data_IF_269083900605
#
_entry.id   IF_269083900605
#
_cell.length_a   1.000
_cell.length_b   1.000
_cell.length_c   1.000
_cell.angle_alpha   90.00
_cell.angle_beta   90.00
_cell.angle_gamma   90.00
#
_symmetry.space_group_name_H-M   'P 1'
#
loop_
_entity.id
_entity.type
_entity.pdbx_description
1 polymer ?
#
# COMPACT_ATOMS: atom_id res chain seq x y z
N UNK A 1 28.09 -21.48 0.37
CA UNK A 1 26.78 -20.64 1.02
C UNK A 1 26.42 -19.33 0.28
N UNK A 2 25.07 -19.20 -0.68
CA UNK A 2 25.06 -18.21 -0.87
C UNK A 2 24.32 -17.40 0.17
N UNK A 3 24.62 -16.02 0.49
CA UNK A 3 24.58 -15.16 2.08
C UNK A 3 22.93 -14.82 1.14
N UNK A 4 21.49 -15.50 2.41
CA UNK A 4 20.69 -14.94 1.95
C UNK A 4 20.59 -13.91 3.10
N UNK A 5 19.85 -12.46 2.24
CA UNK A 5 19.84 -11.21 2.86
C UNK A 5 18.13 -11.64 3.79
N UNK A 6 18.37 -11.30 4.89
CA UNK A 6 16.75 -11.40 6.04
C UNK A 6 16.54 -9.88 5.77
N UNK A 7 15.09 -9.41 5.20
CA UNK A 7 14.56 -8.35 5.12
C UNK A 7 13.33 -8.18 5.57
N UNK A 8 13.76 -7.20 6.38
CA UNK A 8 12.83 -7.07 7.85
C UNK A 8 12.14 -5.66 7.73
N UNK A 9 10.86 -5.59 7.98
CA UNK A 9 10.13 -4.22 8.05
C UNK A 9 10.59 -3.43 8.86
N UNK A 10 10.85 -1.89 8.45
CA UNK A 10 11.74 -1.18 9.70
C UNK A 10 10.38 -0.55 10.56
N UNK A 11 9.46 -0.04 10.44
CA UNK A 11 8.42 0.22 10.60
C UNK A 11 7.10 -0.65 11.88
N UNK A 12 6.61 -0.17 12.76
CA UNK A 12 5.56 -0.96 13.19
C UNK A 12 4.76 0.17 12.05
N UNK A 13 3.27 -0.94 12.17
CA UNK A 13 1.91 -0.18 11.89
C UNK A 13 1.96 0.69 13.05
N UNK A 14 1.69 2.25 11.06
CA UNK A 14 0.87 3.25 12.29
C UNK A 14 -0.97 3.39 11.88
N UNK A 15 -0.75 2.84 12.80
CA UNK A 15 -1.91 2.80 13.45
C UNK A 15 -3.05 3.13 15.06
N UNK A 16 -3.32 4.32 14.92
CA UNK A 16 -4.15 4.65 16.25
C UNK A 16 -6.18 3.95 16.24
N UNK A 17 -6.16 4.63 17.89
CA UNK A 17 -7.91 4.72 17.96
C UNK A 17 -8.54 5.10 16.86
N UNK A 18 -8.33 6.33 16.06
CA UNK A 18 -9.40 7.34 15.38
C UNK A 18 -9.28 6.86 14.16
N UNK A 19 -8.34 5.63 13.90
CA UNK A 19 -8.25 4.96 12.22
C UNK A 19 -9.25 4.20 11.80
N UNK A 20 -10.01 5.21 10.71
CA UNK A 20 -10.93 4.92 9.71
C UNK A 20 -10.44 3.90 8.28
N UNK A 21 -9.47 3.94 7.84
CA UNK A 21 -9.00 3.48 6.63
C UNK A 21 -7.91 3.13 7.05
N UNK A 22 -7.12 1.85 6.18
CA UNK A 22 -6.18 1.47 5.79
C UNK A 22 -5.43 1.18 5.17
N UNK A 23 -3.95 1.79 4.61
CA UNK A 23 -3.34 1.49 3.34
C UNK A 23 -3.18 0.30 3.73
N UNK A 24 -2.90 -0.72 2.70
CA UNK A 24 -2.04 -1.57 2.72
C UNK A 24 -1.02 -1.83 1.95
N UNK A 25 0.31 -2.26 2.03
CA UNK A 25 1.37 -2.20 1.08
C UNK A 25 2.22 -3.62 0.99
N UNK A 26 2.92 -3.76 0.49
CA UNK A 26 3.67 -5.00 0.56
C UNK A 26 4.83 -5.26 1.45
N UNK A 27 5.68 -4.52 1.57
CA UNK A 27 6.85 -4.49 1.82
C UNK A 27 7.68 -3.11 1.31
N UNK A 28 8.57 -2.06 2.09
CA UNK A 28 9.47 -1.00 1.60
C UNK A 28 10.89 -1.90 1.06
N UNK A 29 11.02 -1.08 0.03
CA UNK A 29 12.64 -1.70 -0.33
C UNK A 29 13.43 -2.14 0.76
N UNK A 30 14.60 -3.19 0.09
CA UNK A 30 15.17 -3.31 1.17
C UNK A 30 16.11 -2.90 1.62
N UNK A 31 16.53 -1.69 1.04
CA UNK A 31 17.29 -0.61 1.83
C UNK A 31 17.21 0.19 2.90
N UNK A 32 15.68 0.34 3.14
CA UNK A 32 15.10 0.61 4.45
C UNK A 32 15.25 -0.35 5.48
N UNK A 33 15.20 -1.69 5.92
CA UNK A 33 15.70 -2.33 6.55
C UNK A 33 16.93 -1.79 6.82
N UNK A 34 18.14 -1.78 6.39
CA UNK A 34 19.71 -1.27 6.48
C UNK A 34 20.02 0.19 7.21
N UNK A 35 18.46 0.82 6.53
CA UNK A 35 18.67 3.04 6.78
C UNK A 35 20.03 3.18 6.14
N UNK A 36 20.27 2.59 5.09
CA UNK A 36 20.89 2.83 3.40
C UNK A 36 20.63 3.39 3.28
N UNK A 37 19.08 4.96 3.17
CA UNK A 37 17.93 5.42 1.80
C UNK A 37 18.74 6.10 1.48
N UNK A 38 18.33 6.49 0.12
CA UNK A 38 19.00 7.29 -1.19
C UNK A 38 18.30 8.88 -0.57
N UNK A 39 18.99 9.86 -1.13
CA UNK A 39 19.00 11.24 -1.03
C UNK A 39 17.45 11.11 -1.88
N UNK A 40 16.16 12.04 -1.19
CA UNK A 40 15.09 11.56 -1.64
C UNK A 40 13.88 11.01 -1.08
N UNK A 41 14.72 9.49 -0.10
CA UNK A 41 13.90 9.00 0.39
C UNK A 41 13.64 9.44 2.03
N UNK A 42 13.01 9.52 2.52
CA UNK A 42 11.75 9.59 3.83
C UNK A 42 12.26 8.21 4.83
N UNK A 43 12.40 8.36 6.00
CA UNK A 43 12.58 7.15 6.99
C UNK A 43 11.10 7.60 7.57
N UNK A 44 10.09 7.02 6.74
CA UNK A 44 9.27 6.74 7.27
C UNK A 44 7.93 5.14 5.89
N UNK A 45 6.39 5.00 6.37
CA UNK A 45 6.38 4.44 5.73
C UNK A 45 5.98 5.09 4.55
N UNK A 46 6.35 4.08 3.08
CA UNK A 46 6.18 4.46 1.83
C UNK A 46 6.85 5.71 1.29
N UNK A 47 7.97 5.80 2.40
CA UNK A 47 8.92 6.95 1.84
C UNK A 47 10.00 6.70 0.95
N UNK A 48 10.23 6.09 0.50
CA UNK A 48 10.74 5.42 -1.13
C UNK A 48 10.89 6.48 -1.92
N UNK A 49 11.63 7.26 -2.18
CA UNK A 49 11.79 8.29 -3.58
C UNK A 49 11.54 7.63 -4.76
N UNK A 50 11.30 6.17 -4.80
CA UNK A 50 11.04 5.17 -6.49
C UNK A 50 9.56 4.97 -6.15
N UNK A 51 8.63 5.35 -4.94
CA UNK A 51 7.36 5.11 -4.87
C UNK A 51 6.82 6.17 -5.17
N UNK A 52 5.16 6.23 -5.64
CA UNK A 52 4.15 7.36 -6.04
C UNK A 52 2.86 7.27 -4.85
N UNK A 53 3.35 7.06 -3.69
CA UNK A 53 2.49 6.98 -3.11
C UNK A 53 1.62 8.59 -2.56
N UNK A 54 3.11 9.26 -1.73
CA UNK A 54 3.26 10.43 -1.30
C UNK A 54 3.45 11.54 -2.48
N UNK A 55 3.41 11.02 -3.39
CA UNK A 55 3.49 11.94 -4.75
C UNK A 55 1.67 12.37 -5.19
N UNK A 56 1.11 11.17 -4.96
CA UNK A 56 -0.02 11.36 -5.43
C UNK A 56 -0.79 11.91 -4.19
N UNK A 57 -0.67 11.88 -3.04
CA UNK A 57 -1.68 12.39 -1.85
C UNK A 57 -1.42 13.72 -1.76
N UNK A 58 -0.14 14.23 -2.13
CA UNK A 58 0.60 15.23 -2.39
C UNK A 58 -0.01 15.70 -3.06
N UNK A 59 -0.84 15.96 -4.66
CA UNK A 59 -1.45 16.33 -5.57
C UNK A 59 -2.95 16.27 -5.09
N UNK A 60 -3.54 15.21 -4.79
CA UNK A 60 -4.84 15.26 -4.26
C UNK A 60 -5.00 16.46 -3.20
N UNK A 61 -4.41 17.03 -2.08
CA UNK A 61 -4.62 17.35 -0.82
C UNK A 61 -3.91 18.51 -0.81
N UNK A 62 -2.92 19.25 -1.48
CA UNK A 62 -2.30 20.23 -1.40
C UNK A 62 -0.88 20.41 -0.35
N UNK A 63 -0.61 19.54 -0.10
CA UNK A 63 0.17 19.32 0.93
C UNK A 63 1.34 19.95 0.79
N UNK A 64 1.99 20.21 0.14
CA UNK A 64 3.20 20.75 -0.22
C UNK A 64 4.25 19.80 0.86
N UNK A 65 4.73 18.33 0.31
CA UNK A 65 5.45 17.97 1.67
C UNK A 65 6.85 18.18 1.05
N UNK A 66 8.05 17.71 1.51
CA UNK A 66 9.37 17.98 1.93
C UNK A 66 9.31 16.50 1.37
N UNK A 67 10.54 15.76 1.13
CA UNK A 67 11.04 14.52 0.51
C UNK A 67 12.20 14.01 0.74
N UNK A 68 12.92 15.35 1.64
CA UNK A 68 14.23 15.19 2.19
C UNK A 68 14.10 14.11 3.57
N UNK A 69 14.73 13.23 3.63
CA UNK A 69 15.09 12.06 4.82
C UNK A 69 15.05 13.42 6.60
N UNK A 70 14.19 13.83 6.85
CA UNK A 70 14.30 15.06 7.79
C UNK A 70 13.36 14.75 8.70
N UNK A 71 13.28 15.13 10.11
CA UNK A 71 11.96 15.15 10.95
C UNK A 71 10.76 15.75 10.27
N UNK A 72 10.67 17.02 9.86
CA UNK A 72 9.85 17.30 9.28
C UNK A 72 8.88 17.11 8.06
N UNK A 73 9.88 16.59 7.46
CA UNK A 73 8.99 15.07 6.31
C UNK A 73 8.19 14.27 6.96
N UNK A 74 8.68 13.65 7.93
CA UNK A 74 7.99 12.71 8.55
C UNK A 74 7.26 13.36 9.20
N UNK A 75 6.54 14.28 9.88
CA UNK A 75 6.09 14.60 10.93
C UNK A 75 4.92 15.70 10.03
N UNK A 76 5.20 15.88 8.57
CA UNK A 76 4.29 16.37 7.81
C UNK A 76 3.00 15.12 7.64
N UNK A 77 3.77 13.77 7.11
CA UNK A 77 3.03 12.74 6.75
C UNK A 77 2.49 12.22 7.87
N UNK A 78 2.66 11.98 9.15
CA UNK A 78 2.26 11.62 10.19
C UNK A 78 0.91 12.53 10.48
N UNK A 79 1.25 13.74 10.46
CA UNK A 79 0.16 15.27 10.74
C UNK A 79 -1.05 14.60 9.52
N UNK A 80 -0.62 15.07 8.52
CA UNK A 80 -1.91 14.50 7.61
C UNK A 80 -2.53 12.74 7.53
N UNK A 81 -1.64 11.97 8.07
CA UNK A 81 -2.51 10.30 8.25
C UNK A 81 -3.44 10.62 9.31
N UNK A 82 -3.14 11.02 10.52
CA UNK A 82 -4.22 11.63 11.73
C UNK A 82 -4.98 12.06 11.38
N UNK A 83 -4.91 13.70 10.33
CA UNK A 83 -6.03 14.33 10.07
C UNK A 83 -7.06 13.72 9.85
N UNK A 84 -6.46 13.04 8.21
CA UNK A 84 -7.49 12.10 7.65
C UNK A 84 -7.87 10.77 8.04
N UNK A 85 -7.43 10.29 9.28
CA UNK A 85 -7.78 9.50 10.31
C UNK A 85 -7.27 7.87 9.38
N UNK A 86 -6.55 8.07 8.71
CA UNK A 86 -5.70 7.04 7.67
C UNK A 86 -4.77 6.27 8.77
N UNK A 87 -4.62 4.57 8.87
CA UNK A 87 -3.31 3.89 9.22
C UNK A 87 -2.66 3.61 8.11
N UNK A 88 -1.29 3.17 8.32
CA UNK A 88 -0.19 2.47 7.49
C UNK A 88 0.23 0.90 8.02
N UNK A 89 -0.68 -0.20 7.26
CA UNK A 89 -0.06 -1.23 7.44
C UNK A 89 0.46 -2.04 6.24
N UNK A 90 1.74 -2.15 5.86
CA UNK A 90 2.19 -3.20 4.88
C UNK A 90 1.85 -4.68 5.70
N UNK A 91 1.58 -5.64 4.68
CA UNK A 91 1.24 -6.95 5.01
C UNK A 91 2.69 -7.76 5.13
N UNK A 92 3.80 -7.57 5.04
CA UNK A 92 5.03 -8.20 5.11
C UNK A 92 5.37 -7.57 6.34
N UNK A 93 5.96 -8.75 7.58
CA UNK A 93 6.66 -8.81 8.57
C UNK A 93 8.13 -9.00 8.13
N UNK A 94 8.25 -9.90 7.52
CA UNK A 94 9.47 -9.95 6.79
C UNK A 94 9.59 -11.07 5.82
N UNK A 95 10.94 -11.24 5.34
CA UNK A 95 10.75 -11.93 3.88
C UNK A 95 12.43 -12.74 3.95
N UNK A 96 12.65 -13.42 3.18
CA UNK A 96 14.58 -13.52 2.54
C UNK A 96 14.34 -13.28 1.44
N UNK A 97 15.86 -13.02 1.10
CA UNK A 97 15.91 -12.80 -0.42
C UNK A 97 17.33 -13.47 -0.99
N UNK A 98 17.58 -13.66 -1.96
CA UNK A 98 19.09 -14.28 -2.92
C UNK A 98 19.34 -13.11 -3.58
N UNK A 99 18.36 -12.14 -3.88
CA UNK A 99 18.93 -10.63 -4.82
C UNK A 99 18.49 -10.14 -3.66
N UNK A 100 19.21 -8.65 -3.74
CA UNK A 100 18.92 -7.58 -2.71
C UNK A 100 17.93 -6.86 -3.63
N UNK A 101 17.17 -6.73 -3.78
CA UNK A 101 15.66 -5.77 -4.89
C UNK A 101 14.25 -5.84 -4.32
N UNK A 102 13.89 -4.84 -4.39
CA UNK A 102 12.27 -4.35 -4.24
C UNK A 102 11.26 -5.27 -4.55
N UNK A 103 11.71 -6.34 -6.15
CA UNK A 103 10.25 -6.83 -6.05
C UNK A 103 10.11 -7.77 -5.51
N UNK A 104 7.91 -8.14 -5.71
CA UNK A 104 7.78 -8.81 -4.75
C UNK A 104 8.05 -10.06 -5.07
N UNK A 105 7.92 -10.74 -6.31
CA UNK A 105 8.38 -12.03 -6.95
C UNK A 105 9.43 -12.64 -5.75
N UNK A 106 10.51 -11.71 -5.73
CA UNK A 106 11.86 -12.32 -4.99
C UNK A 106 11.86 -12.73 -3.84
N UNK A 107 10.69 -12.36 -3.11
CA UNK A 107 10.63 -12.69 -1.70
C UNK A 107 10.44 -14.23 -1.16
N UNK A 108 11.23 -15.44 -0.33
CA UNK A 108 10.99 -16.33 -0.17
C UNK A 108 10.69 -16.38 1.74
N UNK A 109 10.06 -17.47 1.87
CA UNK A 109 10.24 -17.52 3.59
C UNK A 109 9.13 -16.11 4.53
N UNK A 110 8.53 -15.89 3.88
CA UNK A 110 7.74 -14.56 3.59
C UNK A 110 6.82 -14.89 4.91
N UNK A 111 6.87 -13.99 6.33
CA UNK A 111 6.24 -13.63 7.42
C UNK A 111 5.19 -12.44 7.34
N UNK A 112 4.07 -13.18 7.35
CA UNK A 112 3.13 -11.60 7.63
C UNK A 112 2.50 -11.10 8.66
N UNK A 113 2.23 -10.33 8.65
CA UNK A 113 1.33 -9.34 10.00
C UNK A 113 0.18 -10.06 9.81
N UNK A 114 -0.02 -9.96 11.52
CA UNK A 114 -1.82 -10.57 11.72
C UNK A 114 -2.76 -9.25 11.42
N UNK A 115 -3.13 -9.16 9.68
CA UNK A 115 -4.00 -7.65 9.56
C UNK A 115 -5.45 -7.44 10.13
N UNK A 116 -5.86 -9.07 10.24
CA UNK A 116 -7.30 -9.49 10.75
C UNK A 116 -7.36 -9.10 12.52
N UNK A 117 -5.99 -9.28 13.14
CA UNK A 117 -5.83 -8.89 14.27
C UNK A 117 -6.21 -7.39 14.90
N UNK A 118 -5.19 -6.71 14.15
CA UNK A 118 -5.18 -5.26 13.94
C UNK A 118 -6.47 -5.05 13.72
N UNK A 119 -7.12 -5.27 12.65
CA UNK A 119 -8.94 -4.81 12.54
C UNK A 119 -9.95 -5.35 13.72
N UNK A 120 -9.39 -6.54 14.12
CA UNK A 120 -10.39 -6.82 15.34
C UNK A 120 -9.92 -5.80 16.73
N UNK A 121 -8.42 -5.19 16.93
CA UNK A 121 -8.32 -4.40 17.65
C UNK A 121 -8.75 -3.04 17.83
N UNK A 122 -8.79 -2.55 16.53
CA UNK A 122 -9.02 -0.95 16.08
C UNK A 122 -10.52 -0.96 15.26
N UNK A 123 -11.53 -1.01 16.13
CA UNK A 123 -12.99 -1.62 15.94
C UNK A 123 -13.67 -0.37 14.51
N UNK A 124 -12.74 0.78 14.32
CA UNK A 124 -13.25 2.12 13.75
C UNK A 124 -12.65 1.63 11.98
N UNK A 125 -11.89 1.18 12.21
CA UNK A 125 -11.13 0.77 10.86
C UNK A 125 -12.47 0.04 9.82
N UNK A 126 -12.98 0.70 8.94
CA UNK A 126 -14.58 0.02 8.24
C UNK A 126 -13.79 -0.24 6.58
N UNK A 127 -12.05 0.37 6.18
CA UNK A 127 -12.32 0.25 4.95
C UNK A 127 -10.32 -0.39 4.69
N UNK A 128 -10.16 -1.16 4.03
CA UNK A 128 -8.54 -1.21 3.67
C UNK A 128 -8.44 -0.78 1.98
N UNK A 129 -7.42 0.23 2.10
CA UNK A 129 -6.91 0.31 0.45
C UNK A 129 -5.69 -0.19 0.39
N UNK A 130 -6.04 -1.37 -0.30
CA UNK A 130 -4.89 -1.77 -0.79
C UNK A 130 -4.05 -1.32 -2.29
N UNK A 131 -2.25 -0.95 -1.87
CA UNK A 131 -1.52 -0.47 -3.06
C UNK A 131 -1.92 -1.51 -3.67
N UNK A 132 -2.22 -2.13 -4.74
CA UNK A 132 -1.69 -3.10 -5.53
C UNK A 132 -2.68 -4.26 -5.14
N UNK A 133 -3.38 -4.74 -6.75
CA UNK A 133 -4.25 -5.65 -6.54
C UNK A 133 -3.08 -7.35 -6.08
N UNK A 134 -4.51 -8.36 -6.36
CA UNK A 134 -4.37 -9.36 -6.27
C UNK A 134 -3.26 -10.14 -7.47
N UNK A 135 -2.03 -9.48 -8.08
CA UNK A 135 -0.91 -10.05 -8.40
C UNK A 135 -0.01 -10.82 -7.11
N UNK A 136 0.72 -11.69 -7.85
CA UNK A 136 1.28 -12.85 -7.14
C UNK A 136 2.28 -11.76 -6.76
N UNK A 137 2.40 -11.99 -4.37
CA UNK A 137 3.11 -11.74 -3.57
C UNK A 137 2.78 -9.81 -3.33
N UNK A 138 1.41 -9.56 -4.10
CA UNK A 138 0.72 -8.18 -3.67
C UNK A 138 -0.01 -8.21 -2.53
N UNK A 139 -0.58 -6.80 -1.86
CA UNK A 139 -0.69 -7.14 -0.56
C UNK A 139 -2.24 -7.63 -1.03
N UNK A 140 -3.22 -7.45 -1.59
CA UNK A 140 -4.48 -8.24 -1.85
C UNK A 140 -4.32 -9.56 -1.74
N UNK A 141 -3.05 -9.89 -2.69
CA UNK A 141 -3.16 -11.68 -3.05
C UNK A 141 -2.71 -12.63 -1.26
N UNK A 142 -1.99 -11.29 -0.51
CA UNK A 142 -1.44 -12.37 0.71
C UNK A 142 -2.50 -11.88 1.49
N UNK A 143 -3.60 -10.69 1.35
CA UNK A 143 -4.55 -10.64 2.11
C UNK A 143 -5.75 -11.74 2.11
N UNK A 144 -6.09 -12.18 0.64
CA UNK A 144 -6.83 -13.06 0.51
C UNK A 144 -6.18 -14.38 1.27
N UNK A 145 -5.02 -15.08 0.94
CA UNK A 145 -4.37 -16.01 2.08
C UNK A 145 -4.95 -15.93 3.51
N UNK A 146 -5.06 -14.38 4.20
CA UNK A 146 -5.15 -14.83 5.67
C UNK A 146 -6.81 -14.89 5.88
N UNK A 147 -7.63 -14.48 4.59
CA UNK A 147 -9.05 -14.58 4.81
C UNK A 147 -9.19 -16.43 4.52
N UNK A 148 -8.69 -16.90 3.93
CA UNK A 148 -8.75 -17.93 3.23
C UNK A 148 -8.44 -19.02 4.72
N UNK A 149 -7.22 -18.89 4.91
CA UNK A 149 -6.20 -19.42 6.37
C UNK A 149 -7.73 -19.05 7.47
N UNK A 150 -8.48 -18.30 7.56
CA UNK A 150 -9.51 -17.68 8.57
C UNK A 150 -10.62 -18.72 8.16
N UNK A 151 -11.14 -19.23 7.56
CA UNK A 151 -12.41 -19.11 6.15
C UNK A 151 -13.33 -18.15 6.46
N UNK A 152 -12.70 -17.05 6.30
CA UNK A 152 -13.53 -16.17 5.91
C UNK A 152 -13.97 -15.68 4.91
N UNK A 153 -15.33 -15.38 4.10
CA UNK A 153 -15.74 -15.44 2.23
C UNK A 153 -15.32 -13.92 2.72
N UNK A 154 -14.75 -13.93 1.02
CA UNK A 154 -14.59 -12.54 0.50
C UNK A 154 -15.93 -12.20 -0.76
N UNK A 155 -16.54 -10.91 -0.63
CA UNK A 155 -17.66 -11.30 -1.72
C UNK A 155 -17.35 -10.27 -2.65
N UNK A 156 -17.02 -10.24 -3.93
CA UNK A 156 -17.34 -9.07 -4.69
C UNK A 156 -18.17 -8.21 -4.99
N UNK A 157 -18.03 -6.68 -4.61
CA UNK A 157 -18.85 -5.73 -4.91
C UNK A 157 -19.26 -5.39 -6.09
N UNK A 158 -17.77 -4.67 -7.03
CA UNK A 158 -16.94 -4.49 -7.91
C UNK A 158 -16.02 -5.15 -8.64
N UNK A 159 -15.82 -5.45 -9.87
CA UNK A 159 -14.97 -5.99 -10.45
C UNK A 159 -14.37 -5.03 -11.64
N UNK A 160 -14.45 -3.65 -11.78
CA UNK A 160 -14.08 -2.67 -12.23
C UNK A 160 -12.80 -2.73 -11.62
N UNK A 161 -11.71 -1.78 -12.04
CA UNK A 161 -10.96 -1.21 -11.58
C UNK A 161 -11.24 -0.03 -10.98
N UNK A 162 -10.83 0.42 -9.28
CA UNK A 162 -10.16 -0.44 -8.66
C UNK A 162 -11.26 -1.36 -8.29
N UNK A 163 -10.78 -2.76 -8.11
CA UNK A 163 -11.72 -3.60 -7.77
C UNK A 163 -12.17 -3.42 -5.90
N UNK A 164 -13.27 -4.01 -5.92
CA UNK A 164 -13.95 -3.25 -4.78
C UNK A 164 -14.79 -4.92 -4.02
N UNK A 165 -14.54 -5.01 -2.77
CA UNK A 165 -14.78 -6.33 -2.31
C UNK A 165 -15.21 -5.84 -0.64
N UNK A 166 -16.00 -7.25 -0.10
CA UNK A 166 -16.36 -6.96 1.25
C UNK A 166 -16.41 -8.29 1.96
N UNK A 167 -15.68 -8.24 3.64
CA UNK A 167 -16.26 -9.10 4.11
C UNK A 167 -16.51 -9.00 5.41
N UNK A 168 -16.54 -9.98 6.64
CA UNK A 168 -17.18 -10.24 7.86
C UNK A 168 -15.91 -10.31 8.62
N UNK A 169 -15.43 -9.94 9.66
CA UNK A 169 -14.57 -9.89 10.80
C UNK A 169 -15.01 -11.01 11.81
N UNK A 170 -14.15 -12.13 11.81
CA UNK A 170 -14.45 -13.16 12.59
C UNK A 170 -15.33 -12.91 13.89
N UNK A 171 -14.78 -12.07 14.90
CA UNK A 171 -14.83 -11.88 16.13
C UNK A 171 -16.39 -10.80 16.21
N UNK A 172 -16.13 -9.68 15.91
CA UNK A 172 -16.85 -8.63 15.55
C UNK A 172 -17.87 -8.86 14.83
N UNK A 173 -18.08 -9.60 13.68
CA UNK A 173 -19.02 -9.62 12.86
C UNK A 173 -19.18 -8.56 11.88
N UNK A 174 -17.56 -7.24 11.86
CA UNK A 174 -18.17 -6.28 11.58
C UNK A 174 -17.80 -6.19 9.84
N UNK A 175 -18.55 -5.63 9.20
CA UNK A 175 -18.18 -5.26 7.51
C UNK A 175 -16.68 -4.16 7.39
N UNK A 176 -16.41 -5.04 6.52
CA UNK A 176 -15.00 -3.93 5.78
C UNK A 176 -15.00 -4.03 4.93
N UNK A 177 -14.74 -3.29 4.10
CA UNK A 177 -14.68 -2.77 2.48
C UNK A 177 -13.55 -3.00 2.38
N UNK A 178 -12.47 -3.15 1.28
CA UNK A 178 -12.03 -3.13 0.30
C UNK A 178 -11.76 -2.67 -0.92
N UNK A 179 -10.52 -1.49 -1.46
CA UNK A 179 -10.42 -1.23 -2.30
C UNK A 179 -9.25 -1.57 -3.48
N UNK A 180 -8.78 -1.96 -4.02
CA UNK A 180 -7.57 -2.52 -4.51
C UNK A 180 -7.33 -1.07 -5.63
N UNK A 181 -6.76 -0.67 -5.35
CA UNK A 181 -6.20 0.57 -5.89
C UNK A 181 -4.96 -0.09 -7.19
N UNK A 182 -4.47 0.46 -7.93
CA UNK A 182 -3.00 0.34 -8.59
C UNK A 182 -2.17 1.18 -7.98
N UNK A 183 -1.03 0.06 -7.95
CA UNK A 183 -0.08 0.08 -7.38
C UNK A 183 0.83 1.50 -7.32
N UNK A 184 0.82 2.14 -6.70
CA UNK A 184 1.87 3.75 -6.39
C UNK A 184 3.24 3.36 -6.47
N UNK A 185 3.53 2.41 -7.75
CA UNK A 185 4.77 1.74 -8.07
C UNK A 185 5.52 1.94 -9.77
N UNK A 186 6.65 2.32 -9.92
CA UNK A 186 6.53 2.06 -11.51
C UNK A 186 6.42 0.77 -11.84
N UNK A 187 6.41 -0.13 -11.45
CA UNK A 187 6.69 -1.31 -11.56
C UNK A 187 4.86 -1.86 -12.61
N UNK A 188 4.18 -0.98 -12.20
CA UNK A 188 2.60 -1.10 -12.54
C UNK A 188 2.55 -0.06 -13.83
N UNK A 189 3.56 0.81 -14.23
CA UNK A 189 3.43 1.62 -15.35
C UNK A 189 3.07 1.03 -16.51
N UNK A 190 3.75 -0.49 -17.24
CA UNK A 190 3.50 -0.96 -18.24
C UNK A 190 1.62 -1.72 -17.94
N UNK A 191 0.99 -2.12 -16.86
CA UNK A 191 -0.32 -2.49 -16.47
C UNK A 191 -0.84 -1.28 -16.79
N UNK A 192 -0.88 0.20 -16.05
CA UNK A 192 -1.20 1.04 -16.67
C UNK A 192 -1.51 1.08 -18.19
N UNK A 193 -0.41 1.31 -18.65
CA UNK A 193 -0.48 1.75 -20.19
C UNK A 193 -1.76 0.66 -21.04
N UNK A 194 -1.41 -0.40 -20.40
CA UNK A 194 -2.44 -1.69 -21.25
C UNK A 194 -3.83 -1.29 -20.75
N UNK A 195 -4.23 -0.45 -19.77
CA UNK A 195 -5.53 -0.21 -19.47
C UNK A 195 -6.69 0.57 -20.91
N UNK A 196 -8.09 0.46 -21.07
CA UNK A 196 -8.10 1.23 -22.48
C UNK A 196 -9.01 2.59 -21.75
N UNK A 197 -9.24 2.62 -20.73
CA UNK A 197 -9.73 4.03 -19.89
C UNK A 197 -7.91 5.17 -20.10
N UNK A 198 -6.98 4.54 -19.31
CA UNK A 198 -5.98 4.99 -19.37
C UNK A 198 -5.75 5.89 -20.83
N UNK A 199 -5.80 4.57 -22.05
CA UNK A 199 -5.34 5.03 -23.42
C UNK A 199 -6.75 6.11 -23.50
N UNK A 200 -7.65 5.99 -23.79
CA UNK A 200 -8.44 7.09 -24.03
C UNK A 200 -8.07 8.67 -23.32
N UNK A 201 -7.96 8.59 -22.19
CA UNK A 201 -7.46 10.04 -22.10
C UNK A 201 -6.45 10.28 -22.48
N UNK A 202 -5.15 9.53 -22.62
CA UNK A 202 -3.86 9.85 -22.70
C UNK A 202 -4.05 10.49 -24.71
N UNK A 203 -5.14 10.11 -25.25
CA UNK A 203 -5.00 10.35 -26.86
C UNK A 203 -6.13 11.88 -26.55
N UNK A 204 -7.00 11.71 -25.70
CA UNK A 204 -7.56 12.89 -25.28
C UNK A 204 -6.78 14.09 -24.96
N UNK A 205 -5.99 14.04 -24.20
CA UNK A 205 -4.43 14.83 -23.69
C UNK A 205 -3.00 14.23 -23.77
N UNK A 206 -2.29 14.40 -24.53
CA UNK A 206 -1.11 13.83 -24.71
C UNK A 206 0.10 14.11 -23.81
N UNK A 207 0.02 15.23 -22.69
CA UNK A 207 0.66 15.16 -21.50
C UNK A 207 0.12 14.61 -20.32
N UNK A 208 -1.13 13.92 -20.43
CA UNK A 208 -1.49 12.90 -19.06
C UNK A 208 -0.42 11.47 -19.37
N UNK A 209 -0.11 11.25 -17.97
CA UNK A 209 0.75 10.04 -17.69
C UNK A 209 -0.40 9.37 -16.78
N UNK A 210 0.77 8.14 -16.37
CA UNK A 210 0.86 6.86 -15.13
C UNK A 210 0.45 7.65 -13.77
N UNK A 211 0.82 8.86 -13.49
CA UNK A 211 0.80 9.04 -12.33
C UNK A 211 -0.24 10.19 -12.26
N UNK A 212 -1.04 10.71 -13.17
CA UNK A 212 -2.30 11.61 -13.30
C UNK A 212 -3.50 10.60 -13.08
N UNK A 213 -3.08 9.23 -14.06
CA UNK A 213 -4.36 8.29 -14.16
C UNK A 213 -4.14 7.92 -12.39
N UNK A 214 -3.26 7.36 -11.60
CA UNK A 214 -3.30 7.16 -10.50
C UNK A 214 -3.97 8.59 -9.67
N UNK A 215 -3.45 9.46 -9.91
CA UNK A 215 -4.26 10.73 -8.94
C UNK A 215 -5.71 10.59 -9.18
N UNK A 216 -5.96 10.45 -9.87
CA UNK A 216 -8.10 10.70 -10.88
C UNK A 216 -8.14 9.28 -9.92
N UNK A 217 -7.74 7.80 -10.11
CA UNK A 217 -7.98 7.53 -9.28
C UNK A 217 -8.00 7.19 -7.64
N UNK A 218 -7.15 7.53 -6.98
CA UNK A 218 -7.04 7.77 -5.59
C UNK A 218 -7.60 8.69 -5.03
N UNK A 219 -7.90 10.09 -5.66
CA UNK A 219 -8.97 10.84 -5.30
C UNK A 219 -10.43 10.81 -5.12
N UNK A 220 -10.76 9.15 -5.13
CA UNK A 220 -12.37 8.93 -5.45
C UNK A 220 -12.34 8.29 -4.13
N UNK A 221 -10.83 7.80 -3.36
CA UNK A 221 -11.08 6.67 -2.20
C UNK A 221 -10.67 7.23 -0.80
N UNK A 222 -9.65 8.27 -1.38
CA UNK A 222 -9.18 8.97 0.22
C UNK A 222 -10.00 10.04 0.72
#
# INVERSE_FOLDING_TARGET
MQKVFHHTHPYEPFIDSNTTKLIVGTLPPPRFTTGKLKEGDVDFCYGSRDGLLWPILDRIFGLHLKFETTKEAIDQRKAFLKQQRIGVCDIVASAEREKIDASDIGMKNIVLRNVIGYLEKYPNINTLLFTGGNSKNGPEYFFRKHLKDNNIPLWIISNNIPRIHEFLLPVTNKKIKTVSLIAPSGAANRAVGGLESYKILKRKNSTFNTLDFRVMQYQEYF
#
